data_IF_153048654442
#
_entry.id   IF_153048654442
#
_cell.length_a   1.000
_cell.length_b   1.000
_cell.length_c   1.000
_cell.angle_alpha   90.00
_cell.angle_beta   90.00
_cell.angle_gamma   90.00
#
_symmetry.space_group_name_H-M   'P 1'
#
loop_
_entity.id
_entity.type
_entity.pdbx_description
1 polymer ?
#
# COMPACT_ATOMS: atom_id res chain seq x y z
N UNK A 1 0.77 6.58 16.73
CA UNK A 1 -0.04 7.94 16.04
C UNK A 1 0.45 8.51 14.86
N UNK A 2 1.75 8.71 14.32
CA UNK A 2 2.10 9.26 13.27
C UNK A 2 1.45 8.31 12.01
N UNK A 3 1.44 7.03 12.03
CA UNK A 3 1.06 5.88 11.36
C UNK A 3 -0.43 5.83 10.16
N UNK A 4 -1.50 6.97 11.36
CA UNK A 4 -2.55 7.26 11.42
C UNK A 4 -2.58 8.55 10.61
N UNK A 5 -1.91 9.12 10.45
CA UNK A 5 -1.64 10.49 10.09
C UNK A 5 -1.21 10.41 8.43
N UNK A 6 -0.04 9.66 8.87
CA UNK A 6 0.78 9.78 7.84
C UNK A 6 1.26 8.53 7.21
N UNK A 7 0.40 7.40 6.84
CA UNK A 7 0.92 5.95 6.86
C UNK A 7 1.60 5.33 5.47
N UNK A 8 2.92 4.56 5.81
CA UNK A 8 3.78 3.99 4.85
C UNK A 8 3.05 3.68 3.65
N UNK A 9 2.18 2.99 3.28
CA UNK A 9 1.47 3.19 2.50
C UNK A 9 -0.01 3.41 2.08
N UNK A 10 -0.20 4.14 0.78
CA UNK A 10 -1.56 4.89 0.58
C UNK A 10 -2.70 3.88 0.00
N UNK A 11 -3.88 3.93 0.53
CA UNK A 11 -4.92 2.88 -0.17
C UNK A 11 -5.30 3.52 -1.50
N UNK A 12 -5.29 3.02 -2.20
CA UNK A 12 -5.62 3.18 -4.14
C UNK A 12 -7.55 2.79 -3.68
N UNK A 13 -8.65 3.41 -4.28
CA UNK A 13 -9.42 3.11 -4.54
C UNK A 13 -9.30 1.66 -5.28
N UNK A 14 -10.05 1.13 -5.13
CA UNK A 14 -10.29 -0.79 -6.16
C UNK A 14 -11.80 -0.35 -7.18
N UNK A 15 -11.45 0.34 -7.93
CA UNK A 15 -12.28 0.42 -9.22
C UNK A 15 -11.39 0.25 -10.49
N UNK A 16 -12.45 -1.05 -11.03
CA UNK A 16 -11.90 -1.72 -12.45
C UNK A 16 -10.70 -0.44 -13.43
N UNK A 17 -12.00 0.45 -13.28
CA UNK A 17 -11.74 1.40 -14.82
C UNK A 17 -10.14 2.40 -13.97
N UNK A 18 -10.00 2.46 -13.00
CA UNK A 18 -8.63 2.71 -12.15
C UNK A 18 -7.60 1.78 -11.84
N UNK A 19 -8.43 0.87 -11.50
CA UNK A 19 -6.49 0.04 -11.06
C UNK A 19 -6.68 -0.85 -12.34
N UNK A 20 -6.60 -1.27 -13.74
CA UNK A 20 -6.32 -2.01 -14.56
C UNK A 20 -5.66 -0.76 -15.51
N UNK A 21 -5.81 0.66 -15.22
CA UNK A 21 -5.22 1.57 -16.23
C UNK A 21 -3.88 2.40 -15.70
N UNK A 22 -4.30 1.71 -13.86
CA UNK A 22 -3.11 2.41 -13.03
C UNK A 22 -1.46 2.36 -13.33
N UNK A 23 -0.95 3.39 -13.30
CA UNK A 23 0.40 2.78 -14.08
C UNK A 23 1.27 3.28 -13.31
N UNK A 24 2.17 2.23 -12.26
CA UNK A 24 2.67 2.01 -10.91
C UNK A 24 4.08 2.45 -11.94
N UNK A 25 4.77 3.39 -10.69
CA UNK A 25 6.27 3.59 -10.90
C UNK A 25 7.16 2.79 -10.29
N UNK A 26 8.69 2.39 -10.96
CA UNK A 26 8.97 1.51 -10.42
C UNK A 26 9.64 1.59 -9.24
N UNK A 27 9.57 2.97 -8.97
CA UNK A 27 10.90 3.46 -7.95
C UNK A 27 9.85 3.30 -5.65
N UNK A 28 8.56 2.34 -6.48
CA UNK A 28 7.62 2.72 -5.35
C UNK A 28 7.71 1.28 -5.01
N UNK A 29 7.37 0.72 -3.66
CA UNK A 29 6.68 -0.66 -3.17
C UNK A 29 5.09 -0.55 -3.08
N UNK A 30 4.90 -1.84 -3.95
CA UNK A 30 3.07 -2.25 -4.32
C UNK A 30 2.70 -3.15 -3.86
N UNK A 31 1.83 -3.24 -2.71
CA UNK A 31 1.33 -4.28 -1.99
C UNK A 31 0.04 -4.69 -2.33
N UNK A 32 0.08 -5.77 -2.47
CA UNK A 32 -1.76 -6.26 -3.75
C UNK A 32 -2.25 -7.66 -2.35
N UNK A 33 -2.87 -7.19 -1.69
CA UNK A 33 -3.57 -8.54 -0.61
C UNK A 33 -4.87 -8.91 -1.38
N UNK A 34 -4.94 -10.21 -1.71
CA UNK A 34 -5.44 -10.85 -2.18
C UNK A 34 -6.45 -11.67 -0.93
N UNK A 35 -7.76 -12.12 -1.46
CA UNK A 35 -8.59 -13.10 -0.59
C UNK A 35 -8.90 -14.25 -1.53
N UNK A 36 -8.24 -15.45 -1.38
CA UNK A 36 -8.50 -16.56 -1.93
C UNK A 36 -9.75 -17.60 -0.99
N UNK A 37 -10.91 -17.86 -2.38
CA UNK A 37 -11.71 -19.21 -1.56
C UNK A 37 -11.08 -20.29 -1.51
N UNK A 38 -11.06 -20.79 -0.48
CA UNK A 38 -10.53 -22.28 -0.40
C UNK A 38 -11.71 -23.44 0.25
N UNK A 39 -11.97 -24.45 0.00
CA UNK A 39 -12.33 -25.88 0.82
C UNK A 39 -12.68 -25.42 2.61
N UNK A 40 -11.29 -24.47 3.03
CA UNK A 40 -11.86 -24.40 4.14
C UNK A 40 -11.71 -23.18 4.66
N UNK A 41 -12.68 -22.32 3.64
CA UNK A 41 -12.50 -20.71 3.82
C UNK A 41 -11.63 -19.89 3.05
N UNK A 42 -12.04 -18.80 3.78
CA UNK A 42 -11.27 -18.00 2.77
C UNK A 42 -9.81 -17.74 3.42
N UNK A 43 -8.80 -17.71 2.73
CA UNK A 43 -7.64 -17.03 2.94
C UNK A 43 -6.73 -16.03 2.45
N UNK A 44 -6.42 -15.08 3.07
CA UNK A 44 -5.33 -14.16 2.72
C UNK A 44 -4.12 -13.93 2.46
N UNK A 45 -3.69 -13.79 1.50
CA UNK A 45 -2.09 -13.17 1.11
C UNK A 45 -1.80 -12.27 0.58
N UNK A 46 -0.45 -11.41 1.26
CA UNK A 46 -0.03 -9.92 0.59
C UNK A 46 0.82 -10.38 -0.39
N UNK A 47 0.41 -9.81 -1.54
CA UNK A 47 2.06 -9.89 -2.83
C UNK A 47 2.40 -8.56 -2.66
N UNK A 48 4.01 -8.62 -3.15
CA UNK A 48 4.80 -7.48 -2.62
C UNK A 48 5.30 -7.68 -4.20
N UNK A 49 5.21 -6.07 -4.61
CA UNK A 49 6.12 -6.10 -6.14
C UNK A 49 7.15 -4.92 -5.37
N UNK A 50 8.34 -5.34 -5.54
CA UNK A 50 9.35 -4.58 -5.07
C UNK A 50 9.78 -3.31 -5.81
N UNK A 51 10.08 -2.27 -5.22
CA UNK A 51 10.35 -1.22 -6.46
C UNK A 51 11.54 -1.90 -6.80
N UNK A 52 12.09 -1.25 -7.91
CA UNK A 52 13.11 -1.83 -8.83
C UNK A 52 12.90 -2.87 -9.88
N UNK A 53 12.27 -3.61 -9.53
CA UNK A 53 11.29 -4.64 -10.06
C UNK A 53 10.87 -4.63 -11.91
N UNK A 54 10.75 -3.49 -12.15
CA UNK A 54 10.79 -2.85 -13.80
C UNK A 54 11.28 -1.68 -13.81
N UNK A 55 12.11 -1.58 -15.49
CA UNK A 55 12.94 -0.44 -15.29
C UNK A 55 11.53 0.60 -15.43
N UNK A 56 10.61 0.68 -15.88
CA UNK A 56 9.85 1.77 -16.37
C UNK A 56 8.47 1.09 -16.18
N UNK A 57 7.17 2.50 -16.04
CA UNK A 57 5.92 2.20 -15.23
C UNK A 57 5.83 1.13 -16.18
N UNK A 58 4.33 0.73 -15.40
CA UNK A 58 4.61 -0.67 -15.68
C UNK A 58 2.80 -1.06 -14.83
N UNK A 59 2.11 -1.28 -15.67
CA UNK A 59 0.04 -1.59 -15.58
C UNK A 59 0.36 -3.00 -14.43
N UNK A 60 -0.67 -3.56 -13.96
CA UNK A 60 -1.19 -5.21 -13.38
C UNK A 60 -0.75 -5.60 -14.68
N UNK A 61 -1.39 -5.39 -15.93
CA UNK A 61 -1.22 -6.29 -17.06
C UNK A 61 0.39 -6.53 -17.42
N UNK A 62 1.12 -6.03 -17.10
CA UNK A 62 2.60 -6.07 -17.43
C UNK A 62 3.13 -7.08 -16.52
N UNK A 63 2.56 -6.67 -14.86
CA UNK A 63 2.84 -7.55 -14.30
C UNK A 63 1.92 -9.39 -14.09
N UNK A 64 1.34 -9.21 -15.44
CA UNK A 64 0.54 -10.80 -15.72
C UNK A 64 -0.46 -10.49 -15.52
N UNK A 65 -1.19 -9.74 -14.85
CA UNK A 65 -2.30 -9.96 -14.23
C UNK A 65 -4.15 -9.55 -15.13
N UNK A 66 -4.57 -10.03 -15.37
CA UNK A 66 -5.68 -9.05 -15.69
C UNK A 66 -7.36 -9.49 -14.79
N UNK A 67 -7.96 -8.50 -14.81
CA UNK A 67 -8.95 -7.83 -13.78
C UNK A 67 -10.24 -7.86 -14.08
N UNK A 68 -11.29 -8.50 -13.38
CA UNK A 68 -12.82 -8.42 -14.43
C UNK A 68 -13.29 -8.20 -12.84
N UNK A 69 -14.74 -7.10 -13.23
CA UNK A 69 -15.74 -6.98 -12.11
C UNK A 69 -16.57 -8.03 -11.87
N UNK A 70 -16.70 -9.29 -11.05
CA UNK A 70 -17.56 -10.23 -10.67
C UNK A 70 -18.20 -9.89 -9.37
N UNK A 71 -19.31 -9.48 -9.58
CA UNK A 71 -20.61 -9.03 -8.09
C UNK A 71 -20.02 -7.30 -7.11
N UNK A 72 -19.44 -6.77 -8.08
CA UNK A 72 -18.68 -5.81 -7.42
C UNK A 72 -17.63 -5.99 -6.64
N UNK A 73 -16.81 -7.22 -7.28
CA UNK A 73 -15.75 -7.62 -6.63
C UNK A 73 -13.87 -8.09 -7.57
N UNK A 74 -13.33 -7.07 -7.22
CA UNK A 74 -11.99 -7.32 -7.95
C UNK A 74 -11.72 -8.56 -8.16
N UNK A 75 -11.96 -9.28 -9.17
CA UNK A 75 -11.19 -10.61 -9.52
C UNK A 75 -10.28 -11.07 -10.65
N UNK A 76 -9.30 -12.03 -10.10
CA UNK A 76 -8.50 -11.90 -11.24
C UNK A 76 -8.75 -13.10 -12.12
N UNK A 77 -9.20 -12.48 -13.72
CA UNK A 77 -9.37 -13.36 -14.87
C UNK A 77 -8.59 -14.37 -15.10
N UNK A 78 -7.45 -14.17 -15.30
CA UNK A 78 -6.39 -14.41 -16.11
C UNK A 78 -4.72 -13.76 -15.80
N UNK A 79 -4.64 -14.88 -15.85
CA UNK A 79 -2.88 -14.75 -15.49
C UNK A 79 -2.16 -15.48 -16.55
N UNK A 80 -0.73 -14.51 -16.91
CA UNK A 80 0.25 -14.26 -17.93
C UNK A 80 1.33 -15.76 -17.40
N UNK A 81 1.48 -16.93 -18.06
CA UNK A 81 1.84 -18.07 -17.75
C UNK A 81 3.43 -17.95 -17.29
N UNK A 82 3.71 -17.15 -17.76
CA UNK A 82 5.17 -16.58 -17.76
C UNK A 82 5.71 -15.51 -17.09
N UNK A 83 4.73 -14.41 -16.54
CA UNK A 83 4.28 -13.46 -16.13
C UNK A 83 4.73 -13.46 -14.56
N UNK A 84 5.13 -12.01 -13.75
CA UNK A 84 5.80 -12.01 -12.35
C UNK A 84 4.70 -12.56 -11.72
N UNK A 85 3.44 -12.32 -11.56
CA UNK A 85 2.43 -12.75 -11.05
C UNK A 85 2.78 -14.19 -10.71
N UNK A 86 1.98 -14.84 -11.57
CA UNK A 86 2.15 -16.21 -11.57
C UNK A 86 3.45 -16.74 -10.95
N UNK A 87 4.58 -16.46 -11.16
CA UNK A 87 5.82 -16.54 -10.29
C UNK A 87 5.93 -16.61 -8.89
N UNK A 88 5.17 -15.36 -8.21
CA UNK A 88 5.31 -14.96 -7.32
C UNK A 88 4.05 -15.85 -6.42
N UNK A 89 2.68 -16.34 -7.11
CA UNK A 89 2.27 -17.45 -6.46
C UNK A 89 0.41 -17.17 -6.49
N UNK A 90 0.37 -15.61 -7.33
CA UNK A 90 -1.11 -15.70 -7.74
C UNK A 90 -1.69 -16.46 -8.75
N UNK A 91 -3.15 -16.75 -8.36
CA UNK A 91 -4.23 -18.15 -8.78
C UNK A 91 -5.10 -17.01 -9.53
N UNK A 92 -5.69 -17.80 -10.65
CA UNK A 92 -6.81 -17.51 -11.28
C UNK A 92 -7.90 -17.32 -10.29
N UNK A 93 -8.89 -16.63 -9.79
CA UNK A 93 -9.95 -16.35 -8.94
C UNK A 93 -9.94 -16.19 -7.66
N UNK A 94 -8.60 -15.39 -7.51
CA UNK A 94 -8.22 -14.53 -6.48
C UNK A 94 -9.01 -13.32 -6.54
N UNK A 95 -9.73 -12.40 -4.85
CA UNK A 95 -10.01 -11.68 -5.19
C UNK A 95 -9.02 -10.55 -4.85
N UNK A 96 -8.98 -9.35 -5.41
CA UNK A 96 -8.00 -8.47 -4.69
C UNK A 96 -9.07 -7.68 -3.46
N UNK A 97 -8.56 -7.78 -2.61
CA UNK A 97 -9.20 -6.85 -1.32
C UNK A 97 -8.51 -5.23 -0.73
N UNK A 98 -7.26 -5.33 -0.98
CA UNK A 98 -6.50 -3.98 -0.93
C UNK A 98 -5.30 -3.86 -1.96
N UNK A 99 -5.61 -2.84 -2.38
CA UNK A 99 -4.16 -2.18 -3.60
C UNK A 99 -3.85 -1.14 -2.68
N UNK A 100 -2.32 -0.92 -1.87
CA UNK A 100 -1.40 -0.01 -1.33
C UNK A 100 -0.28 0.41 -2.32
N UNK A 101 0.08 1.52 -2.57
CA UNK A 101 1.42 2.35 -2.60
C UNK A 101 2.25 2.59 -2.21
N UNK A 102 3.61 2.61 -1.96
CA UNK A 102 4.46 3.21 -1.12
C UNK A 102 3.99 4.82 -1.36
N UNK A 103 4.49 5.62 -0.11
CA UNK A 103 4.06 7.49 -0.11
C UNK A 103 5.36 7.69 0.36
N UNK A 104 6.43 8.14 -0.84
CA UNK A 104 7.62 8.39 -0.57
C UNK A 104 7.77 9.84 0.22
N UNK A 105 6.62 10.54 -0.25
CA UNK A 105 6.51 12.25 0.94
C UNK A 105 6.51 12.22 2.31
N UNK A 106 6.09 10.78 3.27
CA UNK A 106 6.43 10.38 3.79
C UNK A 106 7.50 10.74 5.23
N UNK A 107 7.38 11.89 6.03
CA UNK A 107 8.09 12.64 6.67
C UNK A 107 9.28 11.43 7.56
N UNK A 108 10.56 11.36 7.84
CA UNK A 108 11.08 10.84 8.33
C UNK A 108 11.08 11.10 9.82
N UNK A 109 10.86 9.74 10.44
CA UNK A 109 10.55 9.74 11.70
C UNK A 109 11.72 10.03 12.56
N UNK A 110 13.00 10.06 12.03
CA UNK A 110 14.30 9.99 12.61
C UNK A 110 14.33 11.91 12.77
N UNK A 111 13.42 12.25 11.78
CA UNK A 111 13.31 13.96 12.18
C UNK A 111 12.24 14.76 12.87
N UNK A 112 11.20 13.77 12.69
CA UNK A 112 9.79 14.20 12.90
C UNK A 112 10.09 14.08 15.12
N UNK A 113 10.64 12.83 15.25
CA UNK A 113 10.38 12.65 16.56
C UNK A 113 11.64 13.66 17.57
N UNK A 114 12.31 14.17 17.40
CA UNK A 114 13.54 14.94 18.08
C UNK A 114 12.54 16.29 18.00
N UNK A 115 12.41 16.80 17.13
CA UNK A 115 11.50 18.13 16.71
C UNK A 115 10.56 18.25 17.48
N UNK A 116 9.70 17.42 17.52
CA UNK A 116 8.42 17.37 18.65
C UNK A 116 8.64 16.86 19.82
N UNK A 117 9.57 16.80 20.71
CA UNK A 117 10.24 16.17 21.53
C UNK A 117 11.07 18.06 22.21
N UNK A 118 11.46 18.25 21.19
CA UNK A 118 12.02 19.86 21.64
C UNK A 118 10.50 20.90 22.14
N UNK A 119 9.58 20.57 20.67
CA UNK A 119 8.72 20.77 21.00
C UNK A 119 8.15 21.06 22.02
N UNK A 120 7.90 20.02 22.52
CA UNK A 120 7.18 19.55 24.11
C UNK A 120 7.86 19.95 25.31
N UNK A 121 9.16 20.08 25.11
CA UNK A 121 9.79 20.72 26.66
C UNK A 121 9.71 22.00 26.02
N UNK A 122 9.88 22.83 24.96
CA UNK A 122 9.35 24.43 25.10
C UNK A 122 8.21 24.76 25.18
N UNK A 123 6.66 23.88 25.20
CA UNK A 123 5.37 24.10 25.52
C UNK A 123 5.09 24.06 26.82
N UNK A 124 6.29 22.78 27.32
CA UNK A 124 6.23 22.50 28.88
C UNK A 124 6.84 23.69 29.26
N UNK A 125 8.10 23.92 29.23
CA UNK A 125 8.63 25.45 30.16
C UNK A 125 7.55 26.51 30.05
N UNK A 126 7.05 26.70 28.83
CA UNK A 126 6.40 28.03 28.83
C UNK A 126 5.03 28.13 29.92
N UNK A 127 4.60 26.57 29.80
CA UNK A 127 3.54 26.78 30.81
C UNK A 127 3.95 26.42 32.54
N UNK A 128 5.10 25.84 32.47
CA UNK A 128 5.70 25.84 34.19
C UNK A 128 5.94 27.33 34.57
N UNK A 129 6.52 28.28 33.27
CA UNK A 129 6.81 29.87 33.66
C UNK A 129 5.68 30.21 34.07
N UNK A 130 4.43 30.49 33.21
CA UNK A 130 3.17 30.81 33.11
C UNK A 130 2.85 30.26 35.12
N UNK A 131 2.80 29.23 34.89
CA UNK A 131 2.14 28.51 36.87
C UNK A 131 2.94 29.32 37.47
N UNK A 132 3.94 29.63 37.72
CA UNK A 132 5.34 30.40 38.69
C UNK A 132 4.98 32.00 39.13
N UNK A 133 3.78 32.65 37.51
CA UNK A 133 3.82 34.17 37.52
C UNK A 133 2.45 34.10 38.18
N UNK A 134 1.81 33.59 38.81
CA UNK A 134 0.07 33.38 39.21
C UNK A 134 0.67 33.42 40.94
#
# INVERSE_FOLDING_TARGET
VLDKFYPKYEYTQLQISNLQFINLEPDRDVHIRVTRRTEYGDRYKLFVVKKDSFKKNYSLEDYGVNLVDKEGRMTIETLQWNGLAKKSGVETGDVISEFKIENLERPNKAIVYPFSLLLLFGFGYLNYKRGKNI
#
